data_IF_485306519608
#
_entry.id   IF_485306519608
#
_cell.length_a   1.000
_cell.length_b   1.000
_cell.length_c   1.000
_cell.angle_alpha   90.00
_cell.angle_beta   90.00
_cell.angle_gamma   90.00
#
_symmetry.space_group_name_H-M   'P 1'
#
loop_
_entity.id
_entity.type
_entity.pdbx_description
1 polymer ?
#
# COMPACT_ATOMS: atom_id res chain seq x y z
N UNK A 1 1.26 1.23 -20.48
CA UNK A 1 1.88 2.54 -21.54
C UNK A 1 3.75 2.88 -20.86
N UNK A 2 3.66 2.80 -19.63
CA UNK A 2 5.09 3.14 -18.64
C UNK A 2 6.32 2.56 -18.91
N UNK A 3 5.07 1.02 -18.04
CA UNK A 3 6.18 -0.01 -18.31
C UNK A 3 7.48 -0.63 -19.79
N UNK A 4 6.26 -0.41 -20.63
CA UNK A 4 6.90 -0.73 -21.95
C UNK A 4 8.17 0.66 -22.29
N UNK A 5 8.21 1.76 -22.04
CA UNK A 5 8.84 2.99 -22.25
C UNK A 5 10.27 2.48 -21.47
N UNK A 6 9.94 1.98 -20.41
CA UNK A 6 11.43 1.06 -19.45
C UNK A 6 11.96 0.15 -20.31
N UNK A 7 10.92 -0.54 -20.93
CA UNK A 7 11.34 -2.13 -21.20
C UNK A 7 12.12 -1.37 -22.67
N UNK A 8 11.13 -0.73 -23.58
CA UNK A 8 12.02 0.22 -24.79
C UNK A 8 13.29 0.64 -24.41
N UNK A 9 13.43 1.44 -23.62
CA UNK A 9 14.38 2.11 -23.10
C UNK A 9 15.57 0.64 -22.89
N UNK A 10 15.79 -0.09 -21.83
CA UNK A 10 16.49 -0.85 -22.12
C UNK A 10 17.26 -1.96 -22.83
N UNK A 11 16.16 -2.52 -24.00
CA UNK A 11 16.11 -3.13 -24.91
C UNK A 11 16.56 -2.71 -26.23
N UNK A 12 16.31 -0.93 -26.46
CA UNK A 12 16.96 -0.01 -27.82
C UNK A 12 17.87 1.14 -27.31
N UNK A 13 18.02 1.99 -26.54
CA UNK A 13 18.19 3.27 -27.11
C UNK A 13 19.51 2.66 -26.32
N UNK A 14 19.55 1.94 -24.90
CA UNK A 14 20.73 1.49 -24.18
C UNK A 14 21.63 0.72 -24.59
N UNK A 15 21.04 0.14 -25.17
CA UNK A 15 22.07 -1.01 -26.12
C UNK A 15 22.57 -0.43 -26.89
N UNK A 16 22.40 0.65 -27.70
CA UNK A 16 23.04 0.61 -28.90
C UNK A 16 23.85 2.08 -28.47
N UNK A 17 23.75 1.95 -27.19
CA UNK A 17 25.23 3.04 -26.45
C UNK A 17 26.70 2.65 -26.54
N UNK A 18 27.61 3.76 -27.65
CA UNK A 18 28.43 3.39 -27.70
C UNK A 18 29.53 3.22 -26.62
N UNK A 19 30.76 2.56 -25.62
CA UNK A 19 31.87 2.97 -24.93
C UNK A 19 31.84 4.57 -24.92
N UNK A 20 31.92 5.30 -23.80
CA UNK A 20 32.33 6.24 -23.14
C UNK A 20 30.73 7.58 -24.32
N UNK A 21 29.70 7.04 -24.82
CA UNK A 21 28.28 7.58 -24.78
C UNK A 21 27.89 8.36 -23.61
N UNK A 22 27.03 9.06 -23.54
CA UNK A 22 26.05 9.71 -23.12
C UNK A 22 25.04 9.47 -23.42
N UNK A 23 23.38 9.58 -22.53
CA UNK A 23 22.66 9.37 -22.86
C UNK A 23 21.84 10.16 -22.24
N UNK A 24 20.70 11.36 -22.87
CA UNK A 24 20.26 12.49 -21.96
C UNK A 24 18.65 11.96 -22.38
N UNK A 25 17.76 12.06 -21.12
CA UNK A 25 16.96 11.74 -21.40
C UNK A 25 15.61 13.43 -20.89
N UNK A 26 15.19 13.63 -22.13
CA UNK A 26 14.00 15.16 -21.40
C UNK A 26 12.95 14.55 -21.82
N UNK A 27 11.79 14.80 -20.25
CA UNK A 27 10.71 14.79 -20.28
C UNK A 27 10.34 15.29 -19.29
N UNK A 28 8.46 15.38 -19.18
CA UNK A 28 7.95 15.79 -17.96
C UNK A 28 7.74 14.56 -17.24
N UNK A 29 7.63 14.84 -15.86
CA UNK A 29 7.29 13.78 -15.02
C UNK A 29 5.69 13.79 -15.09
N UNK A 30 5.18 12.23 -15.18
CA UNK A 30 3.67 12.16 -14.86
C UNK A 30 3.46 11.23 -13.64
N UNK A 31 4.66 9.96 -13.19
CA UNK A 31 4.13 9.61 -11.87
C UNK A 31 5.68 9.22 -11.10
N UNK A 32 4.75 8.30 -10.15
CA UNK A 32 6.55 7.70 -9.43
C UNK A 32 6.90 6.34 -10.48
N UNK A 33 6.10 5.83 -11.41
CA UNK A 33 6.30 4.69 -12.15
C UNK A 33 6.92 5.28 -13.42
N UNK A 34 7.06 6.55 -14.00
CA UNK A 34 7.49 6.66 -14.91
C UNK A 34 8.93 6.72 -15.42
N UNK A 35 9.43 6.63 -17.05
CA UNK A 35 11.01 6.51 -17.44
C UNK A 35 12.01 6.99 -16.09
N UNK A 36 11.74 8.13 -15.58
CA UNK A 36 12.45 8.86 -15.36
C UNK A 36 12.75 8.13 -13.95
N UNK A 37 11.83 7.92 -13.30
CA UNK A 37 11.75 7.20 -11.94
C UNK A 37 12.60 5.79 -11.92
N UNK A 38 12.08 5.58 -12.91
CA UNK A 38 12.92 3.38 -13.13
C UNK A 38 14.32 3.82 -13.25
N UNK A 39 14.54 4.84 -14.26
CA UNK A 39 15.98 4.76 -14.15
C UNK A 39 16.86 5.61 -13.64
N UNK A 40 15.99 5.87 -12.52
CA UNK A 40 16.77 6.83 -11.48
C UNK A 40 17.03 5.32 -10.32
N UNK A 41 16.13 4.99 -9.78
CA UNK A 41 15.87 3.47 -8.73
C UNK A 41 17.02 2.60 -9.52
N UNK A 42 17.18 2.00 -10.90
CA UNK A 42 17.67 1.39 -11.05
C UNK A 42 19.25 2.05 -11.04
N UNK A 43 19.51 2.89 -10.67
CA UNK A 43 21.41 2.93 -10.12
C UNK A 43 21.65 2.87 -8.69
N UNK A 44 20.51 2.40 -8.15
CA UNK A 44 20.29 2.17 -6.77
C UNK A 44 20.70 0.05 -6.37
N UNK A 45 20.27 -0.33 -7.88
CA UNK A 45 20.14 -1.81 -7.84
C UNK A 45 21.83 -2.40 -8.27
N UNK A 46 23.20 -1.88 -8.09
CA UNK A 46 24.27 -2.49 -7.82
C UNK A 46 25.21 -1.09 -8.33
N UNK A 47 26.26 -1.45 -8.00
CA UNK A 47 27.43 -0.61 -8.19
C UNK A 47 27.47 0.11 -9.41
N UNK A 48 28.05 -1.15 -10.68
CA UNK A 48 28.09 -0.72 -11.72
C UNK A 48 26.76 -0.06 -12.45
N UNK A 49 25.39 -0.41 -11.89
CA UNK A 49 24.56 0.43 -12.78
C UNK A 49 25.04 1.98 -12.97
N UNK A 50 24.10 2.32 -14.27
CA UNK A 50 24.08 3.77 -14.67
C UNK A 50 24.11 4.91 -13.95
N UNK A 51 25.26 5.83 -13.64
CA UNK A 51 24.14 7.16 -12.75
C UNK A 51 23.68 8.31 -13.66
N UNK A 52 22.63 8.50 -13.06
CA UNK A 52 22.34 9.45 -13.55
C UNK A 52 22.50 11.21 -12.75
N UNK A 53 22.51 12.37 -13.52
CA UNK A 53 22.71 13.72 -13.24
C UNK A 53 21.30 13.83 -13.62
N UNK A 54 20.31 14.18 -12.46
CA UNK A 54 19.00 14.90 -12.20
C UNK A 54 19.06 16.67 -12.26
N UNK A 55 18.61 17.24 -13.84
CA UNK A 55 18.32 18.36 -13.54
C UNK A 55 17.29 18.93 -13.60
N UNK A 56 15.88 19.49 -12.83
CA UNK A 56 14.52 19.55 -12.58
C UNK A 56 14.48 20.86 -12.80
N UNK A 57 13.20 21.28 -13.45
CA UNK A 57 13.05 22.58 -13.89
C UNK A 57 11.44 22.96 -13.47
N UNK A 58 10.96 22.86 -12.03
CA UNK A 58 9.86 23.08 -11.58
C UNK A 58 9.21 24.26 -12.59
N UNK A 59 8.21 24.46 -12.51
CA UNK A 59 7.15 25.75 -12.66
C UNK A 59 7.84 27.18 -11.83
N UNK A 60 6.97 26.76 -10.81
CA UNK A 60 7.50 27.42 -9.26
C UNK A 60 8.63 27.13 -8.74
N UNK A 61 9.42 27.89 -8.99
CA UNK A 61 10.92 27.32 -7.54
C UNK A 61 11.00 27.53 -5.95
N UNK A 62 11.50 26.90 -5.26
CA UNK A 62 10.98 27.08 -3.78
C UNK A 62 11.56 28.54 -3.57
N UNK A 63 11.55 29.69 -4.02
CA UNK A 63 11.65 30.82 -3.86
C UNK A 63 10.56 31.41 -3.93
N UNK A 64 9.53 30.53 -4.51
CA UNK A 64 8.09 31.25 -4.99
C UNK A 64 8.11 31.70 -6.30
N UNK A 65 9.30 32.36 -7.02
CA UNK A 65 8.94 32.75 -8.51
C UNK A 65 9.06 31.80 -9.37
N UNK A 66 9.10 31.94 -10.51
CA UNK A 66 8.48 31.13 -12.06
C UNK A 66 9.80 30.81 -12.22
N UNK A 67 10.41 29.60 -12.63
CA UNK A 67 11.29 29.03 -13.10
C UNK A 67 12.06 29.88 -14.58
N UNK A 68 11.06 30.50 -15.28
CA UNK A 68 11.41 31.24 -16.36
C UNK A 68 10.28 32.32 -16.67
N UNK A 69 10.40 33.63 -15.27
CA UNK A 69 9.60 34.59 -15.50
C UNK A 69 9.70 35.79 -16.66
N UNK A 70 10.74 35.94 -17.82
CA UNK A 70 10.47 36.04 -18.92
C UNK A 70 9.78 35.78 -19.94
N UNK A 71 9.15 34.39 -19.84
CA UNK A 71 7.87 33.36 -20.07
C UNK A 71 6.69 33.14 -19.72
N UNK A 72 6.61 32.97 -18.47
CA UNK A 72 5.52 32.73 -17.81
C UNK A 72 5.79 33.61 -16.34
N UNK A 73 4.15 34.46 -16.25
CA UNK A 73 4.11 35.05 -15.24
C UNK A 73 3.30 34.52 -14.34
N UNK A 74 4.14 34.92 -12.87
CA UNK A 74 3.46 33.78 -11.61
C UNK A 74 1.55 33.71 -11.52
N UNK A 75 0.67 34.54 -12.05
CA UNK A 75 -0.52 34.96 -12.18
C UNK A 75 -0.98 33.84 -13.11
N UNK A 76 -0.40 33.74 -14.32
CA UNK A 76 -0.45 32.71 -15.66
C UNK A 76 -0.14 31.10 -15.06
N UNK A 77 0.93 31.06 -14.42
CA UNK A 77 1.25 29.72 -13.75
C UNK A 77 0.10 29.20 -12.86
N UNK A 78 -0.81 30.62 -12.11
CA UNK A 78 -1.40 30.25 -10.68
C UNK A 78 -3.06 29.67 -11.65
N UNK A 79 -3.06 30.40 -12.66
CA UNK A 79 -4.26 30.27 -13.06
C UNK A 79 -4.28 28.68 -13.81
N UNK A 80 -3.19 28.01 -14.60
CA UNK A 80 -3.00 26.51 -14.74
C UNK A 80 -2.95 25.81 -13.66
N UNK A 81 -2.59 26.19 -12.60
CA UNK A 81 -2.52 25.46 -10.99
C UNK A 81 -4.46 25.38 -10.93
N UNK A 82 -4.68 26.69 -10.89
CA UNK A 82 -5.92 26.41 -10.43
C UNK A 82 -7.03 24.99 -11.41
N UNK A 83 -6.54 25.07 -12.93
CA UNK A 83 -7.35 24.37 -13.86
C UNK A 83 -7.00 23.39 -13.73
N UNK A 84 -5.82 22.31 -13.16
CA UNK A 84 -5.38 20.97 -12.61
C UNK A 84 -5.64 20.38 -11.97
N UNK A 85 -5.87 19.10 -11.67
CA UNK A 85 -5.66 18.70 -10.22
C UNK A 85 -4.41 18.83 -9.58
N UNK A 86 -4.42 18.57 -8.47
CA UNK A 86 -3.01 18.91 -7.45
C UNK A 86 -2.15 18.08 -8.09
N UNK A 87 -1.94 16.83 -8.05
CA UNK A 87 -1.36 15.81 -8.85
C UNK A 87 -0.79 16.04 -9.88
N UNK A 88 -1.86 16.24 -11.20
CA UNK A 88 -1.24 17.08 -12.45
C UNK A 88 0.07 17.93 -12.50
N UNK A 89 -0.32 19.27 -11.31
CA UNK A 89 0.15 19.93 -11.31
C UNK A 89 1.49 19.84 -10.65
N UNK A 90 1.52 18.84 -9.50
CA UNK A 90 2.86 18.53 -9.32
C UNK A 90 3.83 17.48 -9.67
N UNK A 91 3.25 16.58 -10.46
CA UNK A 91 4.26 15.93 -11.54
C UNK A 91 4.28 16.38 -12.48
N UNK A 92 3.30 17.47 -14.06
CA UNK A 92 3.79 17.80 -14.87
C UNK A 92 4.63 19.46 -15.11
N UNK A 93 3.80 20.27 -13.71
CA UNK A 93 4.59 21.56 -13.60
C UNK A 93 5.67 21.75 -12.29
N UNK A 94 5.24 21.00 -11.56
CA UNK A 94 6.60 20.88 -10.60
C UNK A 94 7.68 20.15 -10.34
N UNK A 95 7.85 18.85 -11.42
CA UNK A 95 8.28 18.21 -11.50
C UNK A 95 8.23 17.00 -10.74
N UNK A 96 7.42 16.84 -9.44
CA UNK A 96 7.18 16.27 -8.31
C UNK A 96 5.82 15.48 -8.10
N UNK A 97 6.48 14.33 -9.23
CA UNK A 97 5.09 13.29 -9.26
C UNK A 97 4.38 12.89 -7.39
N UNK A 98 3.96 12.86 -7.21
CA UNK A 98 3.22 12.29 -5.81
C UNK A 98 2.08 11.40 -5.87
N UNK A 99 1.92 10.42 -4.91
CA UNK A 99 1.35 9.24 -4.99
C UNK A 99 0.37 9.72 -4.69
N UNK A 100 0.11 10.97 -3.90
CA UNK A 100 -1.64 11.48 -3.42
C UNK A 100 -2.71 11.82 -4.30
N UNK A 101 -2.66 11.77 -5.86
CA UNK A 101 -3.57 11.97 -6.63
C UNK A 101 -4.06 10.76 -7.48
N UNK A 102 -5.32 10.13 -6.76
CA UNK A 102 -6.05 9.55 -7.23
C UNK A 102 -5.49 8.35 -6.21
N UNK A 103 -5.07 8.97 -5.00
CA UNK A 103 -5.16 7.48 -3.29
C UNK A 103 -6.49 7.55 -2.92
N UNK A 104 -6.73 6.57 -2.90
CA UNK A 104 -8.34 6.65 -1.92
C UNK A 104 -8.29 6.36 -1.02
N UNK A 105 -7.22 6.09 -0.35
CA UNK A 105 -6.47 6.63 1.37
C UNK A 105 -5.68 8.22 1.25
N UNK A 106 -6.21 8.82 2.52
CA UNK A 106 -5.52 9.96 2.39
C UNK A 106 -4.34 9.97 3.62
N UNK A 107 -3.37 10.27 3.87
CA UNK A 107 -1.91 10.13 5.08
C UNK A 107 -3.09 11.02 6.21
N UNK A 108 -3.23 12.04 6.01
CA UNK A 108 -4.19 12.53 6.70
C UNK A 108 -5.37 11.86 7.57
N UNK A 109 -5.84 11.02 7.04
CA UNK A 109 -6.86 9.81 7.35
C UNK A 109 -6.36 8.89 8.62
N UNK A 110 -5.53 8.72 9.00
CA UNK A 110 -4.44 8.02 9.51
C UNK A 110 -4.12 8.92 10.67
N UNK A 111 -4.98 8.04 11.91
CA UNK A 111 -4.32 8.76 13.62
C UNK A 111 -3.33 7.90 14.15
N UNK A 112 -2.59 9.15 14.76
CA UNK A 112 -1.27 8.55 15.35
C UNK A 112 -1.36 8.29 16.69
N UNK A 113 -1.01 7.24 17.08
CA UNK A 113 -1.10 6.21 18.62
C UNK A 113 0.34 7.21 19.17
N UNK A 114 0.15 8.16 19.99
CA UNK A 114 1.61 8.60 20.92
C UNK A 114 2.02 7.84 22.49
N UNK A 115 1.56 7.05 22.79
CA UNK A 115 1.83 6.11 23.94
C UNK A 115 2.70 5.07 23.51
N UNK A 116 3.50 4.87 24.82
CA UNK A 116 4.12 3.50 24.32
C UNK A 116 4.23 2.11 24.60
N UNK A 117 2.73 2.71 25.24
CA UNK A 117 1.95 1.11 25.12
C UNK A 117 1.11 0.77 24.48
N UNK A 118 0.28 -0.39 24.10
CA UNK A 118 -0.66 -0.78 23.08
C UNK A 118 -2.14 0.09 24.02
N UNK A 119 -2.90 -0.15 23.37
CA UNK A 119 -4.36 0.06 24.13
C UNK A 119 -4.60 -1.11 24.66
N UNK A 120 -6.01 -0.89 25.33
CA UNK A 120 -6.39 -2.31 25.77
C UNK A 120 -7.34 -2.87 24.57
N UNK A 121 -7.07 -4.01 24.02
CA UNK A 121 -7.50 -4.47 23.01
C UNK A 121 -8.49 -5.40 23.24
N UNK A 122 -10.02 -5.05 22.48
CA UNK A 122 -10.89 -6.44 22.58
C UNK A 122 -10.85 -7.70 21.96
N UNK A 123 -9.78 -7.84 20.79
CA UNK A 123 -9.22 -8.79 19.30
C UNK A 123 -8.03 -8.46 18.78
N UNK A 124 -7.95 -9.26 18.15
CA UNK A 124 -6.67 -9.18 17.26
C UNK A 124 -6.82 -9.94 16.08
N UNK A 125 -7.10 -9.42 15.26
CA UNK A 125 -6.71 -9.66 13.04
C UNK A 125 -5.48 -9.47 12.89
N UNK A 126 -5.49 -10.83 12.21
CA UNK A 126 -4.10 -10.82 11.44
C UNK A 126 -4.52 -10.89 10.20
N UNK A 127 -4.10 -10.59 9.03
CA UNK A 127 -4.40 -10.56 7.69
C UNK A 127 -3.24 -11.09 6.99
N UNK A 128 -2.81 -11.89 5.90
CA UNK A 128 -1.86 -12.32 5.03
C UNK A 128 -2.52 -12.38 3.34
N UNK A 129 -1.77 -11.36 3.19
CA UNK A 129 -1.09 -11.80 1.65
C UNK A 129 -0.18 -12.07 0.78
N UNK A 130 -0.45 -13.34 -0.37
CA UNK A 130 1.24 -14.49 0.49
C UNK A 130 1.22 -14.71 -1.24
N UNK A 131 2.83 -14.67 -1.44
CA UNK A 131 3.33 -15.05 -2.30
C UNK A 131 4.45 -16.08 -2.31
N UNK A 132 4.58 -16.81 -2.92
CA UNK A 132 5.71 -17.96 -2.97
C UNK A 132 6.64 -17.87 -3.61
N UNK A 133 7.64 -17.03 -3.64
CA UNK A 133 8.82 -16.59 -4.38
C UNK A 133 9.90 -15.90 -3.96
N UNK A 134 11.22 -16.28 -3.93
CA UNK A 134 12.04 -15.67 -3.76
C UNK A 134 12.68 -14.81 -4.89
N UNK A 135 12.07 -14.77 -6.13
CA UNK A 135 12.97 -14.11 -7.34
C UNK A 135 12.51 -12.85 -6.75
N UNK A 136 13.62 -11.83 -7.30
CA UNK A 136 13.48 -10.47 -7.20
C UNK A 136 12.69 -9.95 -7.82
N UNK A 137 12.18 -10.48 -8.95
CA UNK A 137 11.08 -10.17 -9.40
C UNK A 137 9.54 -10.53 -9.22
N UNK A 138 9.70 -11.30 -7.93
CA UNK A 138 8.42 -11.98 -7.54
C UNK A 138 7.69 -10.88 -6.37
N UNK A 139 6.19 -11.18 -6.42
CA UNK A 139 5.32 -9.93 -5.73
C UNK A 139 5.95 -10.35 -4.02
N UNK A 140 5.90 -9.73 -3.23
CA UNK A 140 6.18 -9.73 -1.66
C UNK A 140 4.81 -10.47 -1.13
N UNK A 141 5.42 -11.07 -0.20
CA UNK A 141 3.87 -11.71 1.02
C UNK A 141 3.89 -10.70 2.46
N UNK A 142 2.91 -10.29 2.71
CA UNK A 142 2.03 -9.10 3.59
C UNK A 142 1.30 -9.79 4.24
N UNK A 143 1.97 -9.59 5.93
CA UNK A 143 0.83 -9.97 7.07
C UNK A 143 0.40 -8.73 7.60
N UNK A 144 -0.04 -8.07 7.73
CA UNK A 144 -0.44 -6.95 9.17
C UNK A 144 -1.48 -7.67 10.30
N UNK A 145 -1.15 -6.90 11.37
CA UNK A 145 -2.28 -7.47 12.58
C UNK A 145 -2.14 -5.72 12.82
N UNK A 146 -3.56 -6.27 13.15
CA UNK A 146 -4.63 -5.42 13.76
C UNK A 146 -5.65 -5.56 15.18
N UNK A 147 -5.04 -4.66 15.94
CA UNK A 147 -6.33 -4.80 17.09
C UNK A 147 -6.84 -3.89 17.02
N UNK A 148 -8.33 -4.13 18.18
CA UNK A 148 -9.63 -3.49 17.85
C UNK A 148 -9.58 -3.15 19.09
N UNK A 149 -10.06 -1.64 19.47
CA UNK A 149 -9.70 -1.13 20.79
C UNK A 149 -11.45 0.31 21.25
N UNK A 150 -11.59 0.71 21.98
CA UNK A 150 -12.47 1.59 22.55
C UNK A 150 -11.55 2.86 22.90
N UNK A 151 -11.10 4.17 21.91
CA UNK A 151 -10.50 5.19 22.56
C UNK A 151 -11.15 5.87 23.55
N UNK A 152 -12.23 5.68 23.65
CA UNK A 152 -12.92 6.12 24.88
C UNK A 152 -14.32 5.10 25.57
N UNK A 153 -14.03 4.85 26.92
CA UNK A 153 -15.84 4.02 27.43
C UNK A 153 -17.06 3.38 26.83
N UNK A 154 -17.08 5.32 25.61
CA UNK A 154 -18.15 5.40 25.55
C UNK A 154 -18.06 6.05 23.59
N UNK A 155 -18.35 5.01 22.41
CA UNK A 155 -17.84 5.16 21.29
C UNK A 155 -17.91 3.92 20.49
N UNK A 156 -18.08 3.68 19.32
CA UNK A 156 -17.53 2.89 18.07
C UNK A 156 -16.22 2.37 18.11
N UNK A 157 -15.74 1.05 18.68
CA UNK A 157 -14.71 0.55 18.05
C UNK A 157 -13.61 1.09 16.99
N UNK A 158 -12.78 1.05 17.32
CA UNK A 158 -11.55 1.68 16.26
C UNK A 158 -10.26 0.53 16.24
N UNK A 159 -9.46 0.68 15.16
CA UNK A 159 -8.23 -0.11 14.84
C UNK A 159 -7.12 0.25 15.01
N UNK A 160 -6.45 -0.25 15.75
CA UNK A 160 -4.86 0.14 15.61
C UNK A 160 -3.68 -0.98 14.84
N UNK A 161 -3.16 -0.56 14.02
CA UNK A 161 -1.99 -1.33 13.00
C UNK A 161 -0.98 -1.44 14.25
N UNK A 162 -1.44 -2.82 14.94
CA UNK A 162 -0.40 -3.60 15.89
C UNK A 162 1.49 -3.86 15.08
N UNK A 163 1.06 -4.65 13.79
CA UNK A 163 2.53 -4.67 13.80
C UNK A 163 2.27 -5.20 11.78
N UNK A 164 3.55 -5.02 11.04
CA UNK A 164 3.26 -5.42 9.78
C UNK A 164 4.66 -6.05 9.27
N UNK A 165 4.47 -7.16 8.74
CA UNK A 165 5.95 -7.72 8.13
C UNK A 165 5.39 -8.03 6.67
N UNK A 166 6.51 -7.74 5.71
CA UNK A 166 6.71 -7.75 4.27
C UNK A 166 8.00 -8.82 3.68
N UNK A 167 8.20 -9.37 3.13
CA UNK A 167 9.37 -10.37 2.76
C UNK A 167 8.97 -10.94 1.29
N UNK A 168 10.01 -11.58 0.77
CA UNK A 168 9.95 -12.58 0.01
C UNK A 168 10.61 -13.75 0.66
N UNK A 169 9.65 -14.52 1.00
CA UNK A 169 9.58 -15.71 1.44
C UNK A 169 9.30 -17.13 0.91
N UNK A 170 10.21 -17.90 0.92
CA UNK A 170 9.04 -19.55 0.56
C UNK A 170 8.64 -20.02 1.28
N UNK A 171 8.22 -20.75 0.60
CA UNK A 171 6.90 -21.42 1.44
C UNK A 171 7.15 -21.60 2.80
N UNK A 172 8.65 -22.80 2.81
CA UNK A 172 8.93 -23.02 4.65
C UNK A 172 9.30 -21.63 5.39
N UNK A 173 9.69 -20.57 4.94
CA UNK A 173 10.21 -19.70 5.88
C UNK A 173 8.40 -19.00 5.94
N UNK A 174 7.39 -18.54 4.85
CA UNK A 174 6.90 -18.05 4.90
C UNK A 174 5.60 -18.71 6.59
N UNK A 175 5.80 -20.29 6.53
CA UNK A 175 4.95 -21.01 7.65
C UNK A 175 5.64 -20.60 8.58
N UNK A 176 7.03 -20.46 8.50
CA UNK A 176 7.65 -20.27 10.52
C UNK A 176 7.60 -18.60 10.65
N UNK A 177 7.57 -17.62 9.56
CA UNK A 177 7.01 -16.50 10.09
C UNK A 177 5.69 -15.99 10.70
N UNK A 178 4.36 -17.11 9.79
CA UNK A 178 2.97 -16.97 10.19
C UNK A 178 3.03 -18.15 11.52
N UNK A 179 3.90 -18.64 11.90
CA UNK A 179 3.59 -19.56 13.02
C UNK A 179 4.07 -18.22 14.54
N UNK A 180 5.08 -17.55 13.67
CA UNK A 180 5.92 -16.62 14.78
C UNK A 180 5.17 -15.47 14.93
N UNK A 181 4.22 -15.18 14.33
CA UNK A 181 3.30 -13.77 13.95
C UNK A 181 2.54 -14.48 14.84
N UNK A 182 1.78 -15.85 14.60
CA UNK A 182 0.38 -16.13 15.75
C UNK A 182 1.12 -16.47 16.86
N UNK A 183 2.25 -16.91 17.34
CA UNK A 183 2.34 -16.78 19.14
C UNK A 183 2.41 -15.55 19.52
N UNK A 184 2.71 -14.60 18.76
CA UNK A 184 3.51 -13.57 19.53
C UNK A 184 2.14 -12.53 19.73
N UNK A 185 1.18 -12.92 19.05
CA UNK A 185 -0.15 -11.91 18.88
C UNK A 185 -1.19 -12.09 19.43
N UNK A 186 -1.35 -13.82 19.30
CA UNK A 186 -2.76 -14.96 19.56
C UNK A 186 -3.86 -14.22 19.16
N UNK A 187 -3.66 -13.96 17.56
CA UNK A 187 -4.87 -13.51 16.92
C UNK A 187 -6.19 -14.17 17.32
N UNK A 188 -7.69 -13.53 17.48
CA UNK A 188 -8.61 -14.39 17.56
C UNK A 188 -9.12 -14.47 15.76
N UNK A 189 -8.75 -14.21 15.13
CA UNK A 189 -9.19 -14.35 13.55
C UNK A 189 -7.82 -13.85 12.44
N UNK A 190 -7.40 -15.19 12.17
CA UNK A 190 -6.62 -15.17 11.04
C UNK A 190 -6.99 -15.61 9.34
N UNK A 191 -6.84 -14.54 8.98
CA UNK A 191 -7.34 -14.78 7.08
C UNK A 191 -6.38 -14.24 6.59
N UNK A 192 -6.02 -15.30 5.10
CA UNK A 192 -5.29 -15.64 4.36
C UNK A 192 -6.22 -15.74 2.90
N UNK A 193 -5.63 -15.01 2.13
CA UNK A 193 -6.01 -14.56 0.77
C UNK A 193 -5.92 -16.23 0.14
N UNK A 194 -6.97 -16.65 -0.33
CA UNK A 194 -7.22 -18.17 -1.09
C UNK A 194 -7.20 -18.18 -2.52
N UNK A 195 -5.85 -17.67 -2.74
CA UNK A 195 -5.10 -17.78 -4.31
C UNK A 195 -4.30 -19.04 -4.15
N UNK A 196 -3.76 -19.54 -5.22
CA UNK A 196 -2.78 -20.24 -5.18
C UNK A 196 -1.57 -20.48 -4.26
N UNK A 197 -0.69 -19.36 -3.86
CA UNK A 197 -0.23 -19.46 -2.62
C UNK A 197 -0.54 -19.61 -1.23
N UNK A 198 -2.32 -19.01 -1.18
CA UNK A 198 -2.47 -18.84 0.25
C UNK A 198 -3.08 -20.11 1.09
N UNK A 199 -3.51 -21.04 -0.06
CA UNK A 199 -4.37 -22.38 -0.01
C UNK A 199 -3.44 -23.73 1.00
N UNK A 200 -2.04 -23.80 0.52
CA UNK A 200 -1.37 -24.79 1.27
C UNK A 200 -0.72 -24.01 2.54
N UNK A 201 -0.76 -22.83 2.76
CA UNK A 201 -0.36 -22.32 4.35
C UNK A 201 -1.81 -22.10 5.05
N UNK A 202 -2.88 -21.91 4.34
CA UNK A 202 -4.07 -22.41 5.29
C UNK A 202 -4.05 -23.75 5.81
N UNK A 203 -3.60 -24.79 4.66
CA UNK A 203 -3.89 -26.24 5.32
C UNK A 203 -2.84 -26.41 6.39
N UNK A 204 -1.84 -26.04 6.13
CA UNK A 204 -0.58 -26.38 7.37
C UNK A 204 -1.41 -25.76 8.56
N UNK A 205 -1.67 -24.51 8.55
CA UNK A 205 -2.27 -23.49 9.74
C UNK A 205 -3.22 -24.42 10.37
N UNK A 206 -4.21 -24.44 9.89
CA UNK A 206 -5.53 -25.54 10.13
C UNK A 206 -4.97 -26.79 10.59
N UNK A 207 -3.90 -27.81 10.09
CA UNK A 207 -3.48 -28.99 11.12
C UNK A 207 -2.77 -29.09 12.10
N UNK A 208 -2.44 -27.25 12.06
CA UNK A 208 -1.96 -27.40 13.94
C UNK A 208 -2.97 -26.93 14.83
N UNK A 209 -3.95 -26.39 14.36
CA UNK A 209 -5.16 -25.74 14.92
C UNK A 209 -5.65 -24.67 15.30
N UNK A 210 -4.76 -23.89 14.25
CA UNK A 210 -4.76 -22.62 14.05
C UNK A 210 -6.18 -22.28 13.42
N UNK A 211 -7.63 -22.11 13.60
CA UNK A 211 -8.56 -21.26 12.63
C UNK A 211 -8.11 -20.41 12.19
N UNK A 212 -8.24 -20.89 10.50
CA UNK A 212 -7.67 -19.84 9.28
C UNK A 212 -9.51 -19.42 8.54
N UNK A 213 -9.51 -18.32 8.35
CA UNK A 213 -10.53 -18.01 7.40
C UNK A 213 -9.87 -17.17 6.20
N UNK A 214 -10.37 -18.27 5.08
CA UNK A 214 -9.69 -18.15 3.81
C UNK A 214 -10.96 -17.01 3.41
N UNK A 215 -10.02 -15.52 2.16
CA UNK A 215 -10.43 -14.99 2.28
C UNK A 215 -10.66 -15.31 0.17
N UNK A 216 -11.92 -15.22 -0.22
CA UNK A 216 -11.48 -15.00 -1.96
C UNK A 216 -12.05 -13.95 -2.48
N UNK A 217 -11.46 -13.53 -3.55
CA UNK A 217 -11.97 -12.37 -3.86
C UNK A 217 -12.86 -12.70 -4.98
N UNK A 218 -14.34 -11.61 -4.96
CA UNK A 218 -15.22 -12.02 -6.37
C UNK A 218 -15.01 -11.32 -7.76
N UNK A 219 -15.60 -12.43 -8.31
CA UNK A 219 -15.19 -11.92 -9.85
C UNK A 219 -15.71 -10.45 -9.63
N UNK A 220 -15.33 -9.52 -10.72
CA UNK A 220 -15.62 -7.98 -10.37
C UNK A 220 -15.28 -7.15 -9.04
N UNK A 221 -15.05 -7.42 -8.12
CA UNK A 221 -14.92 -6.72 -7.01
C UNK A 221 -12.83 -6.59 -7.55
N UNK A 222 -12.88 -5.74 -7.76
CA UNK A 222 -10.97 -5.15 -8.17
C UNK A 222 -10.71 -5.05 -6.95
N UNK A 223 -9.07 -4.74 -6.49
CA UNK A 223 -8.50 -4.02 -5.81
C UNK A 223 -9.03 -2.34 -5.47
N UNK A 224 -9.06 -1.39 -6.50
CA UNK A 224 -9.81 -0.59 -6.36
C UNK A 224 -11.37 -0.24 -5.35
N UNK A 225 -12.24 -1.43 -5.61
CA UNK A 225 -13.60 -1.27 -5.19
C UNK A 225 -13.11 -1.75 -3.98
N UNK A 226 -12.21 -2.57 -3.31
CA UNK A 226 -12.05 -3.13 -2.26
C UNK A 226 -11.95 -2.23 -1.08
N UNK A 227 -10.70 -1.08 -1.99
CA UNK A 227 -9.98 -0.29 -0.92
C UNK A 227 -11.29 1.32 -0.89
N UNK A 228 -11.92 1.16 -2.01
CA UNK A 228 -13.13 1.90 -1.42
C UNK A 228 -14.13 1.54 -0.54
N UNK A 229 -14.29 0.37 -0.38
CA UNK A 229 -14.59 -0.20 0.95
C UNK A 229 -14.32 0.07 1.87
N UNK A 230 -13.58 0.02 2.31
CA UNK A 230 -12.80 0.60 3.38
C UNK A 230 -11.93 1.90 3.54
N UNK A 231 -12.28 2.79 2.97
CA UNK A 231 -11.74 4.10 2.48
C UNK A 231 -12.90 5.10 3.81
N UNK A 232 -14.03 4.49 4.05
CA UNK A 232 -14.65 5.48 4.85
C UNK A 232 -14.49 5.12 6.51
N UNK A 233 -13.80 4.31 6.94
CA UNK A 233 -13.18 4.07 8.38
C UNK A 233 -12.35 5.01 8.25
N UNK A 234 -11.26 4.98 7.83
CA UNK A 234 -10.04 6.04 7.04
C UNK A 234 -11.01 7.40 7.52
N UNK A 235 -11.57 7.87 6.63
CA UNK A 235 -12.02 9.30 6.34
C UNK A 235 -12.88 9.51 7.93
N UNK A 236 -13.33 8.24 8.40
CA UNK A 236 -14.07 8.60 9.95
C UNK A 236 -13.12 8.50 11.05
N UNK A 237 -11.64 8.24 10.98
CA UNK A 237 -10.56 8.62 11.89
C UNK A 237 -10.68 7.37 12.62
N UNK A 238 -11.02 6.14 12.71
CA UNK A 238 -11.26 5.21 13.19
C UNK A 238 -10.38 3.81 12.76
N UNK A 239 -8.95 4.48 12.09
CA UNK A 239 -7.83 3.81 11.89
C UNK A 239 -6.79 4.88 12.44
N UNK A 240 -5.86 3.73 13.48
CA UNK A 240 -4.50 4.13 13.84
C UNK A 240 -3.14 3.86 13.69
N UNK A 241 -2.21 3.72 13.60
CA UNK A 241 -0.98 3.44 13.24
C UNK A 241 -0.21 3.92 14.48
N UNK A 242 1.06 3.52 15.05
CA UNK A 242 2.43 3.42 15.83
C UNK A 242 3.18 4.71 15.21
N UNK A 243 3.69 5.58 16.12
CA UNK A 243 4.94 6.54 15.38
C UNK A 243 5.90 5.54 15.50
N UNK A 244 6.55 4.70 14.35
CA UNK A 244 7.05 3.74 14.23
C UNK A 244 7.02 3.45 12.35
N UNK A 245 8.54 3.16 12.03
CA UNK A 245 9.16 3.14 10.27
C UNK A 245 8.30 2.21 10.35
N UNK A 246 7.86 1.23 10.26
CA UNK A 246 7.15 -0.16 9.88
C UNK A 246 6.12 0.29 9.57
N UNK A 247 5.46 1.01 10.15
CA UNK A 247 3.78 1.44 10.36
C UNK A 247 3.89 2.50 9.30
N UNK A 248 5.05 3.58 9.17
CA UNK A 248 4.72 4.23 8.23
C UNK A 248 4.92 3.64 7.02
N UNK A 249 5.76 2.43 6.42
CA UNK A 249 5.46 1.44 5.55
C UNK A 249 4.40 1.53 4.79
N UNK A 250 3.52 0.95 6.04
CA UNK A 250 1.84 0.57 5.49
C UNK A 250 1.16 1.95 4.98
N UNK A 251 1.33 2.68 6.22
CA UNK A 251 0.89 4.37 5.76
C UNK A 251 1.01 4.23 3.73
N UNK A 252 2.34 4.56 3.53
CA UNK A 252 2.89 5.26 2.41
C UNK A 252 2.33 4.13 1.26
N UNK A 253 2.03 3.12 1.47
CA UNK A 253 1.61 2.13 0.34
C UNK A 253 0.83 2.14 -0.07
N UNK A 254 -0.19 2.32 1.23
CA UNK A 254 -1.96 2.60 1.38
C UNK A 254 -2.26 3.95 0.32
N UNK A 255 -1.62 4.94 0.98
CA UNK A 255 -1.66 5.81 0.42
C UNK A 255 -1.05 6.64 -0.87
N UNK A 256 -0.39 5.35 -0.99
CA UNK A 256 0.14 5.43 -3.00
C UNK A 256 -0.48 4.55 -3.75
N UNK A 257 -1.72 3.44 -3.31
CA UNK A 257 -2.37 3.38 -4.10
C UNK A 257 -3.77 3.47 -4.30
N UNK A 258 -3.99 3.44 -6.11
CA UNK A 258 -3.59 2.57 -6.66
C UNK A 258 -2.43 2.89 -7.49
N UNK A 259 -1.49 4.04 -7.45
CA UNK A 259 -0.56 4.48 -8.03
C UNK A 259 1.02 3.90 -7.75
N UNK A 260 0.93 3.29 -6.73
CA UNK A 260 2.31 2.73 -5.65
C UNK A 260 3.00 1.48 -6.42
N UNK A 261 4.38 1.34 -6.24
CA UNK A 261 4.85 0.32 -7.09
C UNK A 261 4.23 -0.99 -6.08
N UNK A 262 4.27 -1.31 -4.87
CA UNK A 262 3.78 -2.18 -4.64
C UNK A 262 2.35 -1.94 -3.71
N UNK A 263 1.93 -3.04 -3.85
CA UNK A 263 0.33 -3.29 -3.29
C UNK A 263 -0.20 -4.52 -1.78
N UNK A 264 1.45 -4.99 -1.52
CA UNK A 264 0.96 -6.18 -0.73
C UNK A 264 0.14 -6.14 0.38
N UNK A 265 0.69 -4.62 0.95
CA UNK A 265 0.73 -4.35 2.44
C UNK A 265 -0.71 -3.64 2.31
N UNK A 266 -1.34 -3.03 1.51
CA UNK A 266 -2.87 -2.54 0.90
C UNK A 266 -3.83 -3.78 0.69
N UNK A 267 -3.31 -5.04 0.22
CA UNK A 267 -4.17 -5.93 0.13
C UNK A 267 -4.18 -6.63 1.32
N UNK A 268 -3.18 -7.26 2.05
CA UNK A 268 -3.65 -7.26 3.45
C UNK A 268 -4.33 -6.66 4.67
N UNK A 269 -3.95 -5.04 4.58
CA UNK A 269 -5.06 -4.30 5.45
C UNK A 269 -6.15 -4.48 4.78
N UNK A 270 -6.60 -4.08 3.53
CA UNK A 270 -7.73 -4.03 3.08
C UNK A 270 -8.93 -5.70 3.54
N UNK A 271 -8.24 -6.75 3.22
CA UNK A 271 -8.74 -7.52 3.47
C UNK A 271 -9.60 -8.24 5.65
N UNK A 272 -8.69 -7.16 6.06
CA UNK A 272 -8.09 -7.39 7.75
C UNK A 272 -9.76 -6.22 8.19
N UNK A 273 -9.60 -5.34 7.46
CA UNK A 273 -10.46 -4.10 7.74
C UNK A 273 -12.22 -3.96 6.79
N UNK A 274 -11.90 -5.05 5.76
CA UNK A 274 -13.44 -5.66 5.41
C UNK A 274 -13.87 -6.84 6.26
N UNK A 275 -13.08 -7.23 7.43
CA UNK A 275 -13.14 -8.50 8.09
C UNK A 275 -14.21 -7.67 9.52
N UNK A 276 -13.19 -6.92 9.99
CA UNK A 276 -14.23 -5.83 10.76
C UNK A 276 -14.95 -5.05 10.70
N UNK A 277 -15.65 -4.88 9.21
CA UNK A 277 -17.17 -4.20 8.82
C UNK A 277 -17.90 -4.94 8.78
N UNK A 278 -17.68 -6.59 8.54
CA UNK A 278 -19.16 -7.49 8.58
C UNK A 278 -18.95 -7.61 9.82
N UNK A 279 -18.59 -7.72 10.58
CA UNK A 279 -18.81 -7.76 12.38
C UNK A 279 -18.93 -9.45 12.77
N UNK A 280 -18.05 -10.38 11.72
CA UNK A 280 -17.99 -11.55 12.53
C UNK A 280 -16.53 -11.56 13.15
N UNK A 281 -16.52 -11.80 13.99
CA UNK A 281 -15.16 -11.88 15.13
C UNK A 281 -14.97 -13.08 15.67
N UNK A 282 -16.03 -13.97 15.22
CA UNK A 282 -16.03 -15.33 16.08
C UNK A 282 -15.62 -16.33 14.56
N UNK A 283 -14.47 -16.92 14.84
CA UNK A 283 -14.17 -17.51 13.76
C UNK A 283 -14.79 -19.00 13.78
N UNK A 284 -15.54 -19.80 13.01
CA UNK A 284 -15.43 -21.64 13.01
C UNK A 284 -14.52 -22.10 11.90
N UNK A 285 -14.05 -23.00 12.58
CA UNK A 285 -13.30 -23.61 11.77
C UNK A 285 -13.05 -24.16 10.18
N UNK A 286 -14.16 -24.15 9.64
CA UNK A 286 -14.45 -23.87 8.12
C UNK A 286 -15.00 -22.69 7.74
N UNK A 287 -14.97 -22.06 8.15
CA UNK A 287 -15.18 -20.42 7.59
C UNK A 287 -14.77 -19.60 6.39
N UNK A 288 -15.21 -19.89 5.67
CA UNK A 288 -14.01 -19.36 4.28
C UNK A 288 -15.19 -17.98 4.08
N UNK A 289 -14.66 -17.01 3.84
CA UNK A 289 -15.20 -15.88 3.26
C UNK A 289 -15.10 -15.31 2.03
N UNK A 290 -16.20 -15.06 1.76
CA UNK A 290 -16.27 -14.65 -0.06
C UNK A 290 -16.76 -13.26 0.16
N UNK A 291 -16.04 -12.27 -0.39
CA UNK A 291 -15.74 -11.24 -0.91
C UNK A 291 -17.24 -11.08 -2.04
N UNK A 292 -18.54 -10.62 -0.85
CA UNK A 292 -19.69 -10.19 -1.42
C UNK A 292 -19.54 -9.00 -1.37
N UNK A 293 -20.97 -8.39 -2.06
CA UNK A 293 -21.06 -6.87 -1.61
C UNK A 293 -21.86 -6.92 -0.12
N UNK A 294 -21.23 -5.92 0.47
CA UNK A 294 -21.32 -5.42 2.02
C UNK A 294 -22.92 -5.88 2.54
N UNK A 295 -23.10 -6.67 3.00
CA UNK A 295 -24.52 -7.07 3.58
C UNK A 295 -25.42 -5.86 4.39
N UNK A 296 -26.11 -5.26 3.90
CA UNK A 296 -27.02 -3.92 4.56
C UNK A 296 -26.88 -4.30 5.95
N UNK A 297 -27.39 -5.32 6.16
CA UNK A 297 -27.43 -5.34 7.71
C UNK A 297 -26.30 -5.25 8.74
N UNK A 298 -26.08 -4.31 9.10
CA UNK A 298 -25.79 -3.80 10.48
C UNK A 298 -26.60 -4.37 11.46
N UNK A 299 -26.52 -5.65 12.31
CA UNK A 299 -27.35 -5.81 13.08
C UNK A 299 -26.35 -4.89 14.37
N UNK A 300 -27.49 -3.88 14.63
CA UNK A 300 -27.27 -3.40 15.80
C UNK A 300 -27.90 -3.99 17.31
N UNK A 301 -26.58 -4.17 18.08
CA UNK A 301 -26.09 -4.88 19.34
C UNK A 301 -26.74 -3.51 20.22
N UNK A 302 -27.56 -2.97 20.11
CA UNK A 302 -28.23 -1.71 20.57
C UNK A 302 -29.69 -2.12 20.84
N UNK A 303 -30.24 -2.91 21.26
CA UNK A 303 -32.16 -2.99 21.82
C UNK A 303 -31.86 -2.95 23.15
#
# INVERSE_FOLDING_TARGET
AMEHAYEWYTSGPRQRLQPGGAIVIVMTRWSLKDLTAKVIKAQGYADHADKWEVVEFPAIMPSGNPCWPEYWKKEELQAVEASLSVGKWNAQWQQNPTSEEGAIIKKEWWNRWEEDEVPQLEYIIQSYDTAFSKKETADYSAITTWGVFYPKSEGSPNLILLDAKKGRWDFPELKTEALDQYKFWEPETVIVEAKASGLPLTQELRQIGIPVVNFTPSKGNDKITRVHSVSPLFESGMIWAPNERWADEVIDECCAFPNGEYDDLVDSTTQALMRYRQGNFVQLPNDDWKDTEPSTYIRSYYG
#
